data_IF_137027650842
#
_entry.id   IF_137027650842
#
_cell.length_a   1.000
_cell.length_b   1.000
_cell.length_c   1.000
_cell.angle_alpha   90.00
_cell.angle_beta   90.00
_cell.angle_gamma   90.00
#
_symmetry.space_group_name_H-M   'P 1'
#
loop_
_entity.id
_entity.type
_entity.pdbx_description
1 polymer ?
#
# COMPACT_ATOMS: atom_id res chain seq x y z
N UNK A 1 30.36 35.78 51.35
CA UNK A 1 29.92 35.14 50.39
C UNK A 1 30.68 35.15 49.23
N UNK A 2 31.52 33.45 49.42
CA UNK A 2 32.44 33.41 48.36
C UNK A 2 31.47 32.85 46.93
N UNK A 3 31.63 33.85 46.22
CA UNK A 3 31.45 34.29 44.65
C UNK A 3 32.12 32.99 44.09
N UNK A 4 31.74 31.83 43.55
CA UNK A 4 32.10 30.49 42.75
C UNK A 4 32.10 31.46 41.14
N UNK A 5 33.15 31.14 41.36
CA UNK A 5 33.46 31.63 39.51
C UNK A 5 33.51 30.21 38.63
N UNK A 6 34.04 29.09 39.17
CA UNK A 6 33.65 28.12 38.38
C UNK A 6 32.71 27.96 38.03
N UNK A 7 31.41 27.96 38.81
CA UNK A 7 29.83 27.92 38.68
C UNK A 7 29.85 29.13 36.99
N UNK A 8 30.24 30.34 37.42
CA UNK A 8 30.05 30.77 36.06
C UNK A 8 30.58 30.62 34.54
N UNK A 9 31.89 30.26 34.54
CA UNK A 9 32.31 29.47 33.72
C UNK A 9 31.96 28.59 33.01
N UNK A 10 31.19 27.56 33.90
CA UNK A 10 30.35 26.28 33.42
C UNK A 10 29.43 26.44 33.05
N UNK A 11 28.51 27.90 32.64
CA UNK A 11 26.96 27.89 32.98
C UNK A 11 26.69 27.78 31.44
N UNK A 12 27.26 27.79 30.22
CA UNK A 12 27.05 27.24 29.46
C UNK A 12 26.94 26.27 28.65
N UNK A 13 27.84 25.15 29.08
CA UNK A 13 27.90 23.64 29.36
C UNK A 13 27.00 23.49 30.08
N UNK A 14 26.15 23.98 31.17
CA UNK A 14 25.16 23.41 32.07
C UNK A 14 24.05 23.50 31.34
N UNK A 15 24.04 24.22 30.28
CA UNK A 15 22.57 24.94 29.94
C UNK A 15 22.09 23.87 28.59
N UNK A 16 23.76 23.80 28.03
CA UNK A 16 23.89 22.68 27.07
C UNK A 16 23.56 21.29 27.35
N UNK A 17 23.72 20.65 28.29
CA UNK A 17 23.67 19.33 28.57
C UNK A 17 22.62 19.59 29.15
N UNK A 18 21.37 20.78 29.64
CA UNK A 18 20.33 20.61 30.14
C UNK A 18 19.51 20.27 28.82
N UNK A 19 19.31 21.19 27.96
CA UNK A 19 18.74 21.47 26.79
C UNK A 19 18.92 20.18 25.74
N UNK A 20 20.44 19.72 25.92
CA UNK A 20 20.65 18.17 25.24
C UNK A 20 19.47 17.11 25.93
N UNK A 21 19.92 17.16 27.11
CA UNK A 21 18.82 15.84 27.85
C UNK A 21 17.80 16.35 27.72
N UNK A 22 17.39 17.34 27.54
CA UNK A 22 15.45 17.31 27.53
C UNK A 22 15.08 17.28 25.88
N UNK A 23 15.96 17.78 25.07
CA UNK A 23 15.86 17.47 23.76
C UNK A 23 16.10 16.18 23.23
N UNK A 24 16.66 15.08 23.94
CA UNK A 24 17.03 13.76 23.71
C UNK A 24 15.66 12.77 23.93
N UNK A 25 15.39 13.23 25.15
CA UNK A 25 14.66 13.12 25.97
C UNK A 25 13.00 12.92 25.25
N UNK A 26 12.42 14.83 24.99
CA UNK A 26 11.53 14.41 24.12
C UNK A 26 11.70 13.81 22.55
N UNK A 27 12.37 14.11 22.02
CA UNK A 27 13.30 13.13 20.72
C UNK A 27 12.96 11.29 20.76
N UNK A 28 12.82 10.91 21.87
CA UNK A 28 13.09 9.73 21.92
C UNK A 28 11.75 9.18 22.03
N UNK A 29 10.88 10.30 22.86
CA UNK A 29 9.39 9.89 22.90
C UNK A 29 8.54 10.41 21.41
N UNK A 30 9.13 11.12 21.19
CA UNK A 30 8.45 11.64 19.57
C UNK A 30 8.60 10.48 18.77
N UNK A 31 10.43 10.35 18.13
CA UNK A 31 10.50 9.25 17.15
C UNK A 31 9.69 7.68 17.88
N UNK A 32 9.89 7.73 18.88
CA UNK A 32 9.32 6.25 18.62
C UNK A 32 7.40 6.17 19.00
N UNK A 33 6.71 7.76 19.12
CA UNK A 33 5.44 7.53 18.27
C UNK A 33 4.88 7.54 16.87
N UNK A 34 6.28 8.07 16.48
CA UNK A 34 6.43 8.63 14.78
C UNK A 34 6.49 7.55 14.58
N UNK A 35 7.75 6.88 15.06
CA UNK A 35 7.63 4.99 14.11
C UNK A 35 6.81 4.36 14.62
N UNK A 36 5.90 4.65 15.39
CA UNK A 36 4.61 3.43 15.97
C UNK A 36 3.94 3.67 14.60
N UNK A 37 3.49 4.88 14.29
CA UNK A 37 2.39 5.61 13.58
C UNK A 37 3.38 5.20 11.64
N UNK A 38 3.91 5.23 11.12
CA UNK A 38 4.69 4.98 10.51
C UNK A 38 4.37 3.53 10.02
N UNK A 39 4.83 2.83 11.24
CA UNK A 39 4.99 1.31 11.43
C UNK A 39 3.72 0.45 10.80
N UNK A 40 2.35 1.54 11.19
CA UNK A 40 1.05 0.88 10.92
C UNK A 40 1.12 1.05 9.93
N UNK A 41 0.85 2.51 9.45
CA UNK A 41 0.55 2.85 7.61
C UNK A 41 1.21 2.09 6.83
N UNK A 42 2.53 1.72 6.76
CA UNK A 42 3.45 1.05 5.85
C UNK A 42 2.39 -0.14 5.83
N UNK A 43 2.66 -0.68 6.92
CA UNK A 43 2.07 -2.50 7.61
C UNK A 43 0.57 -2.63 6.76
N UNK A 44 -0.12 -1.39 6.77
CA UNK A 44 -1.39 -1.19 6.41
C UNK A 44 -1.43 -1.47 4.33
N UNK A 45 -0.57 -0.50 4.18
CA UNK A 45 -0.54 -0.67 2.73
C UNK A 45 0.12 -1.63 2.37
N UNK A 46 1.23 -2.24 2.89
CA UNK A 46 1.39 -3.75 2.42
C UNK A 46 0.37 -5.17 2.37
N UNK A 47 -0.55 -5.11 3.55
CA UNK A 47 -1.03 -5.95 4.14
C UNK A 47 -2.50 -5.79 3.05
N UNK A 48 -2.65 -4.44 2.59
CA UNK A 48 -4.20 -4.36 2.17
C UNK A 48 -3.72 -5.27 0.28
N UNK A 49 -2.53 -4.90 0.02
CA UNK A 49 -2.12 -5.31 -1.09
C UNK A 49 -2.22 -7.44 -1.36
N UNK A 50 -1.45 -7.41 0.11
CA UNK A 50 -1.40 -8.85 -0.05
C UNK A 50 -2.78 -8.97 0.35
N UNK A 51 -3.96 -9.06 1.14
CA UNK A 51 -5.53 -9.56 1.02
C UNK A 51 -5.86 -9.48 -0.48
N UNK A 52 -5.28 -8.35 -1.22
CA UNK A 52 -6.39 -8.56 -2.32
C UNK A 52 -5.31 -9.82 -3.51
N UNK A 53 -4.33 -9.74 -3.42
CA UNK A 53 -3.99 -11.13 -4.14
C UNK A 53 -4.13 -12.62 -2.77
N UNK A 54 -4.41 -12.73 -1.43
CA UNK A 54 -5.00 -13.88 -0.81
C UNK A 54 -6.36 -13.73 -1.37
N UNK A 55 -7.26 -13.12 -1.87
CA UNK A 55 -8.77 -12.93 -2.23
C UNK A 55 -8.85 -13.38 -4.21
N UNK A 56 -7.99 -12.64 -4.49
CA UNK A 56 -7.65 -13.54 -6.13
C UNK A 56 -7.63 -14.82 -6.27
N UNK A 57 -6.67 -15.41 -5.11
CA UNK A 57 -5.94 -16.29 -5.61
C UNK A 57 -6.70 -17.17 -5.04
N UNK A 58 -7.38 -17.32 -3.93
CA UNK A 58 -8.73 -17.65 -3.72
C UNK A 58 -9.75 -18.03 -4.14
N UNK A 59 -10.52 -16.79 -5.36
CA UNK A 59 -11.17 -16.72 -5.94
C UNK A 59 -11.06 -17.81 -7.24
N UNK A 60 -9.79 -17.26 -8.02
CA UNK A 60 -9.86 -18.54 -9.02
C UNK A 60 -9.66 -19.52 -8.56
N UNK A 61 -9.09 -20.13 -7.26
CA UNK A 61 -8.71 -21.94 -6.95
C UNK A 61 -10.45 -22.23 -6.90
N UNK A 62 -11.38 -21.47 -6.86
CA UNK A 62 -12.38 -22.10 -6.21
C UNK A 62 -12.79 -22.03 -7.83
N UNK A 63 -12.80 -21.06 -8.82
CA UNK A 63 -13.31 -21.16 -10.43
C UNK A 63 -12.71 -22.37 -11.26
N UNK A 64 -11.25 -22.19 -10.84
CA UNK A 64 -10.11 -23.53 -11.34
C UNK A 64 -10.81 -24.98 -10.99
N UNK A 65 -11.09 -24.97 -9.28
CA UNK A 65 -12.11 -26.43 -9.10
C UNK A 65 -13.13 -26.98 -9.50
N UNK A 66 -14.15 -25.62 -9.91
CA UNK A 66 -15.18 -26.08 -10.76
C UNK A 66 -15.66 -26.39 -11.40
N UNK A 67 -14.01 -26.57 -12.63
CA UNK A 67 -14.28 -26.52 -14.59
C UNK A 67 -14.21 -27.93 -14.12
N UNK A 68 -15.05 -29.06 -15.27
CA UNK A 68 -14.74 -30.25 -15.54
C UNK A 68 -13.24 -31.09 -15.78
N UNK A 69 -12.35 -29.87 -16.58
CA UNK A 69 -10.57 -29.75 -16.69
C UNK A 69 -10.13 -28.73 -16.06
N UNK A 70 -9.27 -28.92 -14.49
CA UNK A 70 -9.00 -28.20 -13.88
C UNK A 70 -7.75 -27.96 -14.73
N UNK A 71 -7.08 -26.50 -14.77
CA UNK A 71 -6.12 -26.39 -15.13
C UNK A 71 -4.88 -26.23 -14.04
N UNK A 72 -4.07 -27.74 -14.10
CA UNK A 72 -3.27 -28.30 -13.11
C UNK A 72 -1.87 -26.80 -13.24
N UNK A 73 -1.50 -26.17 -14.33
CA UNK A 73 -0.50 -24.91 -14.26
C UNK A 73 -0.97 -24.05 -13.47
N UNK A 74 -2.22 -23.45 -13.41
CA UNK A 74 -3.24 -22.64 -12.81
C UNK A 74 -2.81 -22.81 -11.31
N UNK A 75 -3.53 -23.86 -10.86
CA UNK A 75 -3.94 -24.59 -9.79
C UNK A 75 -2.28 -24.46 -8.98
N UNK A 76 -1.36 -24.80 -9.67
CA UNK A 76 0.12 -24.93 -9.16
C UNK A 76 0.21 -23.67 -8.47
N UNK A 77 0.51 -22.78 -9.28
CA UNK A 77 0.79 -21.25 -9.43
C UNK A 77 -0.18 -20.63 -8.26
N UNK A 78 -1.68 -20.60 -7.81
CA UNK A 78 -2.29 -20.73 -7.50
C UNK A 78 -1.84 -20.87 -5.61
N UNK A 79 -1.91 -22.16 -5.35
CA UNK A 79 -1.13 -22.42 -4.42
C UNK A 79 0.26 -22.24 -3.56
N UNK A 80 1.04 -21.98 -4.72
CA UNK A 80 2.53 -21.27 -4.60
C UNK A 80 2.08 -20.22 -4.26
N UNK A 81 1.23 -19.28 -4.59
CA UNK A 81 1.14 -17.81 -4.26
C UNK A 81 0.75 -17.42 -2.87
N UNK A 82 0.02 -18.54 -2.71
CA UNK A 82 -0.82 -18.40 -1.09
C UNK A 82 0.23 -19.17 -0.03
N UNK A 83 0.76 -19.94 -0.42
CA UNK A 83 1.80 -20.85 0.51
C UNK A 83 2.67 -19.18 0.74
N UNK A 84 3.25 -18.61 -0.13
CA UNK A 84 4.12 -17.22 -0.31
C UNK A 84 3.06 -16.42 0.95
N UNK A 85 2.08 -16.12 0.52
CA UNK A 85 1.11 -14.75 1.36
C UNK A 85 1.35 -15.84 2.88
N UNK A 86 1.16 -17.12 3.11
CA UNK A 86 1.06 -17.72 4.45
C UNK A 86 2.48 -17.12 5.27
N UNK A 87 3.62 -17.70 4.40
CA UNK A 87 4.82 -17.25 5.08
C UNK A 87 4.75 -15.92 5.86
N UNK A 88 3.84 -14.90 5.51
CA UNK A 88 4.31 -13.83 5.90
C UNK A 88 3.85 -13.22 7.00
N UNK A 89 4.72 -12.27 7.84
CA UNK A 89 4.47 -12.49 9.35
C UNK A 89 2.88 -11.74 9.78
N UNK A 90 2.21 -11.95 10.54
CA UNK A 90 0.82 -11.74 11.03
C UNK A 90 1.39 -10.72 12.82
N UNK A 91 2.30 -11.03 12.77
CA UNK A 91 3.17 -10.54 14.33
C UNK A 91 4.43 -9.42 14.01
N UNK A 92 4.43 -8.68 14.74
CA UNK A 92 6.09 -8.02 14.11
C UNK A 92 6.63 -8.67 15.15
N UNK A 93 7.85 -9.07 14.48
CA UNK A 93 8.92 -10.00 14.61
C UNK A 93 10.01 -9.64 15.40
N UNK A 94 10.08 -8.03 15.90
CA UNK A 94 10.84 -7.11 16.88
C UNK A 94 10.54 -7.32 17.81
N UNK A 95 9.39 -8.02 18.21
CA UNK A 95 8.51 -8.21 19.68
C UNK A 95 9.12 -9.52 20.08
N UNK A 96 9.22 -10.62 19.49
CA UNK A 96 9.40 -12.13 19.73
C UNK A 96 10.68 -12.00 20.47
N UNK A 97 11.52 -11.27 20.20
CA UNK A 97 13.14 -11.19 20.99
C UNK A 97 13.97 -12.07 20.38
N UNK A 98 14.02 -12.53 19.11
CA UNK A 98 14.77 -13.36 18.15
C UNK A 98 15.37 -11.92 17.10
N UNK A 99 15.93 -12.60 16.66
CA UNK A 99 17.37 -12.14 15.49
C UNK A 99 16.13 -12.55 14.06
N UNK A 100 14.75 -11.71 13.44
CA UNK A 100 14.31 -12.16 12.81
C UNK A 100 15.37 -12.15 11.29
N UNK A 101 15.63 -13.06 10.80
CA UNK A 101 16.09 -13.17 9.60
C UNK A 101 15.57 -12.45 8.33
N UNK A 102 13.68 -12.66 8.55
CA UNK A 102 13.27 -12.39 7.28
C UNK A 102 13.18 -10.76 6.97
N UNK A 103 13.60 -11.36 5.66
CA UNK A 103 13.68 -9.94 4.45
C UNK A 103 12.56 -9.76 4.15
N UNK A 104 11.41 -9.06 4.57
CA UNK A 104 10.18 -8.67 4.10
C UNK A 104 9.92 -7.60 3.28
N UNK A 105 10.93 -7.10 2.78
CA UNK A 105 10.96 -6.41 1.29
C UNK A 105 10.78 -7.51 0.30
N UNK A 106 12.03 -8.64 0.51
CA UNK A 106 12.68 -9.53 -0.37
C UNK A 106 11.34 -10.62 -0.30
N UNK A 107 10.23 -11.03 0.18
CA UNK A 107 8.85 -11.67 0.09
C UNK A 107 7.94 -11.04 -0.40
N UNK A 108 7.76 -9.45 -0.22
CA UNK A 108 6.91 -8.95 -0.67
C UNK A 108 7.47 -9.14 -2.24
N UNK A 109 8.39 -8.53 -2.20
CA UNK A 109 8.96 -8.29 -3.69
C UNK A 109 8.52 -10.12 -4.90
N UNK A 110 8.96 -11.10 -4.16
CA UNK A 110 8.27 -12.33 -4.24
C UNK A 110 7.11 -12.76 -4.46
N UNK A 111 5.63 -12.28 -3.74
CA UNK A 111 4.89 -12.37 -3.60
C UNK A 111 4.45 -11.38 -4.74
N UNK A 112 4.66 -9.90 -5.46
CA UNK A 112 4.44 -9.58 -6.34
C UNK A 112 4.26 -10.09 -8.13
N UNK A 113 5.81 -10.83 -7.59
CA UNK A 113 6.18 -11.31 -8.81
C UNK A 113 5.57 -12.49 -9.50
N UNK A 114 5.17 -13.82 -8.27
CA UNK A 114 3.91 -14.69 -8.59
C UNK A 114 2.66 -13.84 -9.01
N UNK A 115 2.02 -13.21 -8.36
CA UNK A 115 0.85 -12.57 -8.37
C UNK A 115 0.88 -12.54 -10.24
N UNK A 116 1.64 -11.65 -10.60
CA UNK A 116 2.14 -11.47 -12.22
C UNK A 116 2.10 -12.40 -12.72
N UNK A 117 2.98 -13.73 -12.27
CA UNK A 117 2.90 -15.17 -13.30
C UNK A 117 1.47 -15.61 -13.41
N UNK A 118 0.71 -15.65 -12.23
CA UNK A 118 -0.74 -15.95 -12.14
C UNK A 118 -1.50 -15.48 -13.24
N UNK A 119 -1.70 -13.88 -12.81
CA UNK A 119 -2.30 -13.10 -13.49
C UNK A 119 -1.90 -13.91 -15.23
N UNK A 120 -0.78 -13.96 -15.32
CA UNK A 120 -0.49 -14.28 -16.87
C UNK A 120 -0.82 -15.67 -17.80
N UNK A 121 -0.57 -16.57 -16.49
CA UNK A 121 -1.11 -17.93 -16.67
C UNK A 121 -2.62 -17.90 -16.94
N UNK A 122 -3.42 -17.06 -16.39
CA UNK A 122 -4.90 -17.00 -16.61
C UNK A 122 -5.72 -15.92 -17.80
N UNK A 123 -4.56 -15.14 -18.06
CA UNK A 123 -4.92 -14.57 -19.07
C UNK A 123 -5.69 -12.65 -18.52
N UNK A 124 -5.25 -12.76 -17.66
CA UNK A 124 -6.12 -11.71 -16.99
C UNK A 124 -5.32 -10.44 -16.94
N UNK A 125 -5.17 -9.13 -17.13
CA UNK A 125 -4.72 -8.03 -17.08
C UNK A 125 -4.64 -8.04 -15.18
N UNK A 126 -3.16 -7.42 -14.77
CA UNK A 126 -2.97 -7.25 -13.60
C UNK A 126 -3.52 -5.98 -13.25
N UNK A 127 -4.27 -6.26 -12.06
CA UNK A 127 -4.67 -4.94 -11.46
C UNK A 127 -4.26 -4.54 -10.01
N UNK A 128 -3.62 -3.49 -9.44
CA UNK A 128 -3.16 -4.13 -8.26
C UNK A 128 -4.10 -2.15 -7.96
N UNK A 129 -5.63 -2.72 -7.14
CA UNK A 129 -6.07 -1.83 -6.52
C UNK A 129 -5.42 -2.33 -4.85
N UNK A 130 -4.24 -1.66 -4.61
CA UNK A 130 -3.78 -1.14 -3.43
C UNK A 130 -4.15 0.15 -3.40
N UNK A 131 -4.85 1.20 -2.86
CA UNK A 131 -5.31 2.19 -2.50
C UNK A 131 -4.25 2.84 -3.25
N UNK A 132 -4.42 3.49 -4.34
CA UNK A 132 -4.40 4.97 -5.09
C UNK A 132 -4.22 6.22 -4.11
N UNK A 133 -3.23 6.74 -3.67
CA UNK A 133 -3.42 7.32 -2.31
C UNK A 133 -3.94 8.60 -3.04
N UNK A 134 -5.17 8.51 -3.68
CA UNK A 134 -5.85 9.63 -3.95
C UNK A 134 -7.36 9.54 -2.48
N UNK A 135 -6.55 9.51 -1.42
CA UNK A 135 -7.33 10.31 -0.32
C UNK A 135 -7.66 11.87 -0.75
N UNK A 136 -8.78 11.82 -0.97
CA UNK A 136 -9.48 13.08 -0.96
C UNK A 136 -9.83 13.66 0.39
N UNK A 137 -8.36 14.41 0.47
CA UNK A 137 -8.41 15.44 1.99
C UNK A 137 -9.44 16.17 1.63
N UNK A 138 -10.71 15.82 2.67
CA UNK A 138 -11.80 17.26 3.01
C UNK A 138 -11.11 18.34 3.68
N UNK A 139 -11.60 19.39 2.64
CA UNK A 139 -11.33 20.64 3.02
C UNK A 139 -10.88 21.48 3.55
N UNK A 140 -10.14 22.48 3.63
CA UNK A 140 -9.89 23.49 4.31
C UNK A 140 -10.54 24.93 3.65
N UNK A 141 -11.27 25.20 4.02
CA UNK A 141 -12.35 26.31 3.73
C UNK A 141 -11.15 27.90 3.61
N UNK A 142 -11.41 28.28 2.51
CA UNK A 142 -11.34 29.95 1.71
C UNK A 142 -10.26 31.03 2.24
N UNK A 143 -10.16 31.91 1.19
CA UNK A 143 -9.36 33.14 1.03
C UNK A 143 -9.31 33.11 -0.28
N UNK A 144 -10.26 34.20 -0.97
CA UNK A 144 -10.02 34.53 -1.98
C UNK A 144 -8.76 35.97 -2.26
N UNK A 145 -8.58 36.62 -3.43
CA UNK A 145 -9.06 36.99 -5.04
C UNK A 145 -8.09 37.56 -5.75
N UNK A 146 -8.04 38.10 -7.07
CA UNK A 146 -8.70 37.13 -8.40
C UNK A 146 -7.42 37.37 -9.35
N UNK A 147 -7.76 36.86 -10.63
CA UNK A 147 -7.22 36.96 -11.91
C UNK A 147 -6.03 36.94 -12.38
N UNK A 148 -5.70 35.76 -13.12
CA UNK A 148 -5.54 35.74 -14.94
C UNK A 148 -3.84 36.19 -15.55
N UNK A 149 -3.94 35.24 -16.30
CA UNK A 149 -4.79 34.38 -17.99
C UNK A 149 -3.94 33.17 -18.19
N UNK A 150 -4.72 32.76 -18.70
CA UNK A 150 -4.35 31.32 -20.21
C UNK A 150 -3.00 30.91 -19.99
N UNK A 151 -3.11 29.45 -19.90
CA UNK A 151 -1.90 28.58 -21.00
C UNK A 151 -2.85 27.43 -21.09
N UNK A 152 -3.41 27.07 -22.59
CA UNK A 152 -3.94 26.20 -22.67
C UNK A 152 -2.84 25.03 -22.56
N UNK A 153 -3.00 23.49 -22.15
CA UNK A 153 -2.23 22.60 -22.07
C UNK A 153 -3.27 21.19 -21.89
N UNK A 154 -3.63 21.02 -23.30
CA UNK A 154 -4.51 19.95 -23.93
C UNK A 154 -4.16 18.41 -23.01
N UNK A 155 -5.24 18.52 -21.61
CA UNK A 155 -5.12 17.28 -21.77
C UNK A 155 -6.26 16.50 -22.21
N UNK A 156 -5.93 15.29 -23.06
CA UNK A 156 -6.85 14.20 -23.59
C UNK A 156 -8.01 13.43 -22.53
N UNK A 157 -8.98 14.01 -22.90
CA UNK A 157 -10.03 13.48 -21.57
C UNK A 157 -9.96 11.62 -22.90
N UNK A 158 -9.84 11.06 -22.03
CA UNK A 158 -9.74 9.53 -21.68
C UNK A 158 -11.36 9.53 -21.61
N UNK A 159 -12.23 9.74 -22.58
CA UNK A 159 -13.59 8.91 -21.87
C UNK A 159 -13.43 7.61 -22.12
N UNK A 160 -14.03 7.16 -20.52
CA UNK A 160 -14.47 6.25 -19.53
C UNK A 160 -14.80 4.97 -21.04
N UNK A 161 -14.92 4.07 -22.06
CA UNK A 161 -15.36 3.66 -22.39
C UNK A 161 -16.34 2.52 -21.35
N UNK A 162 -17.18 2.78 -21.80
CA UNK A 162 -18.10 1.71 -20.92
C UNK A 162 -18.14 0.32 -21.99
N UNK A 163 -17.32 -0.52 -21.58
CA UNK A 163 -17.25 -1.84 -22.23
C UNK A 163 -19.01 -2.90 -22.42
N UNK A 164 -19.40 -2.28 -22.08
CA UNK A 164 -20.56 -2.99 -22.22
C UNK A 164 -21.96 -2.22 -22.01
N UNK A 165 -22.49 -2.34 -22.88
CA UNK A 165 -24.50 -1.24 -22.95
C UNK A 165 -24.93 -2.26 -22.11
N UNK A 166 -25.36 -1.53 -21.01
CA UNK A 166 -26.85 -2.42 -19.81
C UNK A 166 -28.03 -1.94 -20.50
N UNK A 167 -28.54 -3.04 -21.17
CA UNK A 167 -29.67 -2.87 -21.74
C UNK A 167 -30.61 -2.78 -20.63
N UNK A 168 -31.75 -2.15 -20.78
CA UNK A 168 -32.62 -2.69 -19.88
C UNK A 168 -33.78 -3.70 -19.82
N UNK A 169 -33.86 -4.58 -19.54
CA UNK A 169 -35.06 -5.72 -18.96
C UNK A 169 -36.56 -5.56 -20.31
N UNK A 170 -36.03 -6.13 -21.29
CA UNK A 170 -37.52 -6.20 -22.13
C UNK A 170 -37.10 -5.87 -23.88
N UNK A 171 -36.09 -5.43 -24.49
CA UNK A 171 -35.85 -6.02 -26.10
C UNK A 171 -35.10 -7.49 -26.52
N UNK A 172 -35.50 -7.93 -27.21
CA UNK A 172 -35.28 -8.80 -28.02
C UNK A 172 -33.73 -8.58 -28.52
N UNK A 173 -32.34 -9.00 -28.52
CA UNK A 173 -31.40 -8.64 -29.19
C UNK A 173 -31.92 -9.26 -30.62
N UNK A 174 -31.89 -8.16 -31.61
CA UNK A 174 -32.02 -8.44 -32.86
C UNK A 174 -30.46 -8.74 -33.49
N UNK A 175 -29.72 -9.84 -33.96
CA UNK A 175 -28.36 -9.96 -34.73
C UNK A 175 -27.62 -9.06 -35.27
N UNK A 176 -26.91 -8.77 -34.19
CA UNK A 176 -25.64 -7.58 -34.57
C UNK A 176 -24.02 -8.41 -34.87
N UNK A 177 -24.24 -8.97 -36.32
CA UNK A 177 -23.21 -9.62 -36.92
C UNK A 177 -22.09 -9.29 -36.54
N UNK A 178 -21.03 -9.84 -36.04
CA UNK A 178 -19.42 -9.46 -35.71
C UNK A 178 -18.78 -9.42 -36.69
N UNK A 179 -18.53 -8.89 -37.81
CA UNK A 179 -17.53 -8.46 -38.67
C UNK A 179 -16.04 -8.97 -38.02
N UNK A 180 -14.80 -10.13 -38.33
CA UNK A 180 -13.41 -9.72 -38.29
C UNK A 180 -13.35 -9.49 -38.84
#
# INVERSE_FOLDING_TARGET
>A
MDFDLEELVNVEQTFFEEGYKDGFAHGRIHGMIEGRALGREKGFEMWEELGFYEGFAMMWKAIVESQATPDERSSNHIRHLLELIAQFPRENPSATGGPSDLDIPKLFRQIRSRYKLLCATLGVRPTLRAADGSSVSPDRAEGGSPESPAREGQKGQGARRNVWAVHPAGESLASTELNF
#
